data_IF_574384065850
#
_entry.id   IF_574384065850
#
_cell.length_a   1.000
_cell.length_b   1.000
_cell.length_c   1.000
_cell.angle_alpha   90.00
_cell.angle_beta   90.00
_cell.angle_gamma   90.00
#
_symmetry.space_group_name_H-M   'P 1'
#
loop_
_entity.id
_entity.type
_entity.pdbx_description
1 polymer ?
#
# COMPACT_ATOMS: atom_id res chain seq x y z
N UNK A 1 3.47 1.10 13.21
CA UNK A 1 4.25 1.32 12.54
C UNK A 1 5.60 1.65 12.88
N UNK A 2 6.84 0.54 12.61
CA UNK A 2 7.92 0.51 12.93
C UNK A 2 8.60 1.26 12.45
N UNK A 3 9.49 2.84 13.32
CA UNK A 3 10.08 3.65 13.11
C UNK A 3 11.85 3.70 13.71
N UNK A 4 12.48 3.59 12.73
CA UNK A 4 13.72 3.54 13.27
C UNK A 4 14.57 4.47 13.14
N UNK A 5 15.20 5.66 13.81
CA UNK A 5 15.85 6.71 13.66
C UNK A 5 17.54 5.82 13.62
N UNK A 6 18.02 6.52 12.86
CA UNK A 6 19.26 6.06 12.48
C UNK A 6 19.69 7.74 12.99
N UNK A 7 20.91 7.57 14.06
CA UNK A 7 21.24 8.66 14.46
C UNK A 7 22.99 8.04 14.50
N UNK A 8 23.56 9.22 13.79
CA UNK A 8 24.90 9.10 13.10
C UNK A 8 25.83 7.74 12.73
N UNK A 9 26.41 7.63 11.57
CA UNK A 9 27.33 6.74 10.93
C UNK A 9 26.88 5.50 10.93
N UNK A 10 25.81 5.11 10.92
CA UNK A 10 25.29 3.73 11.24
C UNK A 10 24.86 3.64 9.90
N UNK A 11 24.65 4.00 8.56
CA UNK A 11 24.02 3.69 7.45
C UNK A 11 25.46 3.84 6.57
N UNK A 12 26.25 2.78 6.54
CA UNK A 12 27.17 2.56 5.28
C UNK A 12 26.65 1.75 4.09
N UNK A 13 27.74 2.18 2.79
CA UNK A 13 27.97 0.94 1.74
C UNK A 13 28.61 0.20 1.07
N UNK A 14 29.03 -0.79 0.26
CA UNK A 14 29.93 -1.50 -0.30
C UNK A 14 29.06 -1.88 -1.54
N UNK A 15 29.48 -1.54 -2.83
CA UNK A 15 29.52 -2.42 -3.69
C UNK A 15 27.99 -2.00 -4.23
N UNK A 16 26.93 -1.41 -3.89
CA UNK A 16 25.86 -0.99 -4.10
C UNK A 16 25.04 -1.62 -2.73
N UNK A 17 25.54 -2.17 -1.79
CA UNK A 17 24.27 -2.55 -0.36
C UNK A 17 25.04 -1.65 0.40
N UNK A 18 23.67 -1.02 0.86
CA UNK A 18 23.91 -0.15 2.08
C UNK A 18 23.70 -0.97 3.68
N UNK A 19 24.25 -1.06 4.31
CA UNK A 19 24.10 -1.68 5.56
C UNK A 19 23.73 -0.46 6.67
N UNK A 20 22.54 -0.50 7.46
CA UNK A 20 22.06 -0.24 8.15
C UNK A 20 22.20 -0.95 10.01
N UNK A 21 22.62 0.02 10.90
CA UNK A 21 22.38 -0.89 12.35
C UNK A 21 21.57 0.26 13.08
N UNK A 22 20.57 -0.35 13.01
CA UNK A 22 19.42 0.27 14.25
C UNK A 22 18.67 -0.69 15.32
N UNK A 23 18.92 -1.17 16.51
CA UNK A 23 19.07 -1.64 17.20
C UNK A 23 17.33 -1.93 17.44
N UNK A 24 17.19 -3.11 17.41
CA UNK A 24 15.39 -3.60 17.76
C UNK A 24 14.68 -2.96 16.51
N UNK A 25 15.41 -3.06 15.46
CA UNK A 25 14.49 -2.41 13.99
C UNK A 25 13.22 -2.93 13.50
N UNK A 26 13.16 -4.68 14.41
CA UNK A 26 11.58 -5.11 13.83
C UNK A 26 11.36 -5.25 12.35
N UNK A 27 12.09 -4.95 11.45
CA UNK A 27 11.80 -5.39 10.20
C UNK A 27 12.30 -6.70 9.50
N UNK A 28 11.23 -7.53 9.15
CA UNK A 28 11.31 -8.76 8.45
C UNK A 28 12.20 -8.39 7.30
N UNK A 29 12.88 -9.89 6.79
CA UNK A 29 13.48 -10.16 5.47
C UNK A 29 11.67 -9.98 4.42
N UNK A 30 12.36 -8.87 3.26
CA UNK A 30 11.16 -8.50 2.08
C UNK A 30 10.53 -7.21 2.56
N UNK A 31 10.41 -6.80 4.05
CA UNK A 31 9.44 -5.80 4.45
C UNK A 31 9.93 -4.48 3.44
N UNK A 32 9.35 -3.99 3.12
CA UNK A 32 9.23 -2.29 2.24
C UNK A 32 9.54 -1.64 3.45
N UNK A 33 10.34 -0.72 3.49
CA UNK A 33 10.97 0.56 4.36
C UNK A 33 11.03 1.66 3.59
N UNK A 34 10.81 2.78 3.92
CA UNK A 34 11.25 4.53 3.58
C UNK A 34 12.56 5.15 4.26
N UNK A 35 13.49 5.00 3.81
CA UNK A 35 15.09 5.77 4.06
C UNK A 35 14.30 7.25 3.80
N UNK A 36 15.08 8.19 4.46
CA UNK A 36 15.10 9.53 4.53
C UNK A 36 15.78 10.41 5.69
N UNK A 37 16.06 11.43 5.00
CA UNK A 37 16.81 12.41 6.29
C UNK A 37 18.90 12.13 5.69
N UNK A 38 19.04 10.91 4.94
CA UNK A 38 20.36 10.78 4.46
C UNK A 38 21.07 11.92 3.48
N UNK A 39 22.03 12.11 3.85
CA UNK A 39 22.82 12.79 3.00
C UNK A 39 23.97 11.54 2.33
N UNK A 40 24.42 11.37 1.26
CA UNK A 40 24.05 11.87 0.39
C UNK A 40 22.71 10.94 -0.12
N UNK A 41 21.79 11.97 -1.20
CA UNK A 41 20.46 11.74 -1.37
C UNK A 41 20.30 10.19 -1.76
N UNK A 42 21.18 9.54 -2.27
CA UNK A 42 20.91 8.19 -3.13
C UNK A 42 20.70 7.02 -2.03
N UNK A 43 20.98 7.92 -1.05
CA UNK A 43 20.37 6.75 0.46
C UNK A 43 19.06 7.04 0.62
N UNK A 44 18.30 7.89 0.20
CA UNK A 44 16.78 7.81 1.02
C UNK A 44 15.67 7.27 -0.77
N UNK A 45 15.59 6.34 -0.16
CA UNK A 45 14.69 5.25 -1.35
C UNK A 45 13.48 4.76 -0.11
N UNK A 46 12.48 4.04 -0.53
CA UNK A 46 11.62 3.02 -0.69
C UNK A 46 11.90 1.41 -1.09
N UNK A 47 12.35 0.74 -0.79
CA UNK A 47 12.88 -0.51 -0.75
C UNK A 47 12.76 -1.51 -0.23
N UNK A 48 12.91 -2.96 -0.49
CA UNK A 48 13.41 -4.21 0.29
C UNK A 48 14.36 -3.83 1.13
N UNK A 49 13.74 -4.35 2.48
CA UNK A 49 14.84 -4.98 3.52
C UNK A 49 15.43 -6.34 3.03
N UNK A 50 17.03 -6.67 3.20
CA UNK A 50 17.28 -7.70 2.97
C UNK A 50 17.48 -8.04 4.80
N UNK A 51 17.39 -8.79 5.73
CA UNK A 51 17.36 -8.99 7.13
C UNK A 51 18.69 -9.86 7.31
N UNK A 52 19.61 -9.41 8.40
CA UNK A 52 20.77 -9.27 8.98
C UNK A 52 20.80 -10.47 10.38
N UNK A 53 20.38 -9.25 11.26
CA UNK A 53 19.92 -9.62 12.32
C UNK A 53 18.75 -8.50 13.22
N UNK A 54 18.73 -8.53 14.50
CA UNK A 54 17.81 -7.91 15.16
C UNK A 54 18.18 -6.52 15.12
N UNK A 55 19.20 -5.92 15.37
CA UNK A 55 19.63 -4.48 14.78
C UNK A 55 20.47 -4.36 13.56
N UNK A 56 20.11 -5.06 12.83
CA UNK A 56 21.00 -4.40 11.26
C UNK A 56 20.24 -5.56 10.41
N UNK A 57 20.34 -4.38 9.08
CA UNK A 57 19.54 -5.11 7.77
C UNK A 57 20.38 -4.25 6.86
N UNK A 58 19.78 -4.65 5.47
CA UNK A 58 20.56 -4.12 4.34
C UNK A 58 19.45 -3.79 3.15
N UNK A 59 19.99 -3.24 2.30
CA UNK A 59 19.39 -2.67 1.07
C UNK A 59 19.73 -2.44 -0.03
N UNK A 60 19.48 -2.15 -1.39
CA UNK A 60 20.30 -2.07 -2.76
C UNK A 60 20.31 -0.13 -2.53
N UNK A 61 21.41 0.18 -2.73
CA UNK A 61 21.22 1.41 -3.29
C UNK A 61 22.51 1.91 -4.59
N UNK A 62 22.17 2.65 -5.45
CA UNK A 62 24.11 2.57 -6.26
C UNK A 62 25.19 2.90 -5.33
N UNK A 63 25.74 2.28 -6.28
CA UNK A 63 27.11 2.10 -5.79
C UNK A 63 28.65 3.05 -5.75
N UNK A 64 27.53 4.39 -6.88
CA UNK A 64 28.76 5.67 -6.81
C UNK A 64 28.18 6.04 -5.69
N UNK A 65 27.68 6.02 -4.66
CA UNK A 65 27.48 6.67 -3.11
C UNK A 65 28.19 6.66 -2.18
N UNK A 66 28.93 7.39 -1.65
CA UNK A 66 30.05 7.64 -0.50
C UNK A 66 29.96 6.45 0.02
N UNK A 67 30.76 6.11 0.88
CA UNK A 67 31.03 4.57 1.67
C UNK A 67 30.11 4.74 2.73
N UNK A 68 29.63 6.12 3.59
CA UNK A 68 29.16 6.28 4.57
C UNK A 68 28.25 7.83 4.87
N UNK A 69 26.79 7.36 4.92
CA UNK A 69 25.80 8.38 5.26
C UNK A 69 25.91 9.18 6.29
N UNK A 70 25.44 10.18 6.01
CA UNK A 70 25.16 11.49 7.25
C UNK A 70 23.67 12.19 7.38
N UNK A 71 23.50 12.62 7.97
CA UNK A 71 22.07 13.20 8.73
C UNK A 71 21.51 12.85 9.84
N UNK A 72 20.41 13.03 10.08
CA UNK A 72 19.75 12.44 10.79
C UNK A 72 18.13 11.58 9.81
N UNK A 73 18.62 9.91 10.06
CA UNK A 73 18.52 9.35 9.16
C UNK A 73 17.38 8.87 9.93
N UNK A 74 15.75 7.95 9.12
CA UNK A 74 14.91 7.30 9.74
C UNK A 74 14.62 6.29 8.32
N UNK A 75 14.57 5.22 9.65
CA UNK A 75 13.93 4.37 8.68
C UNK A 75 12.21 3.92 9.31
N UNK A 76 11.22 4.22 7.79
CA UNK A 76 9.96 4.19 8.50
C UNK A 76 9.72 2.55 7.59
N UNK A 77 8.86 1.48 8.33
CA UNK A 77 8.30 0.28 7.80
C UNK A 77 7.53 0.86 6.88
N UNK A 78 6.31 0.11 5.93
CA UNK A 78 5.42 0.27 5.68
C UNK A 78 5.02 -1.21 6.56
N UNK A 79 4.07 -0.85 7.80
CA UNK A 79 3.86 -2.39 8.12
C UNK A 79 2.70 -2.71 6.86
N UNK A 80 2.54 -3.76 6.01
CA UNK A 80 1.72 -4.03 5.42
C UNK A 80 1.07 -4.77 6.66
N UNK A 81 -0.32 -4.77 7.02
CA UNK A 81 -0.71 -4.77 8.56
C UNK A 81 -1.29 -6.39 8.62
N UNK A 82 0.18 -7.18 9.50
CA UNK A 82 -0.13 -8.33 9.61
C UNK A 82 -0.86 -7.78 10.69
N UNK A 83 -2.27 -7.77 11.39
CA UNK A 83 -2.63 -8.16 12.70
C UNK A 83 -2.08 -9.23 13.63
N UNK A 84 -0.54 -8.43 14.01
CA UNK A 84 -0.43 -9.73 15.10
C UNK A 84 -0.93 -10.03 16.43
N UNK A 85 -1.48 -11.27 16.49
CA UNK A 85 -2.65 -12.11 17.38
C UNK A 85 -1.82 -12.98 17.83
N UNK A 86 -1.83 -12.79 18.81
CA UNK A 86 -1.12 -13.68 19.94
C UNK A 86 -1.71 -14.75 20.63
N UNK A 87 -3.20 -14.50 20.58
CA UNK A 87 -4.06 -15.18 21.49
C UNK A 87 -5.78 -14.59 20.60
N UNK A 88 -6.46 -16.00 20.62
CA UNK A 88 -8.02 -15.74 20.13
C UNK A 88 -8.50 -16.55 21.12
N UNK A 89 -10.26 -15.82 21.45
CA UNK A 89 -10.83 -16.78 22.21
C UNK A 89 -12.22 -16.18 22.15
N UNK A 90 -13.24 -16.87 21.89
CA UNK A 90 -14.72 -16.07 22.48
C UNK A 90 -15.44 -16.50 23.71
N UNK A 91 -15.56 -14.73 24.10
CA UNK A 91 -15.82 -14.97 25.68
C UNK A 91 -17.17 -13.93 25.46
N UNK A 92 -17.98 -14.91 25.83
CA UNK A 92 -18.92 -14.28 26.48
C UNK A 92 -20.11 -13.72 25.02
N UNK A 93 -20.06 -14.74 23.62
CA UNK A 93 -20.20 -14.23 22.71
C UNK A 93 -19.58 -13.29 21.42
N UNK A 94 -18.52 -12.46 22.23
CA UNK A 94 -18.03 -12.01 21.72
C UNK A 94 -16.15 -12.71 21.31
N UNK A 95 -15.80 -12.46 19.97
CA UNK A 95 -14.92 -12.53 19.65
C UNK A 95 -13.52 -11.54 19.95
N UNK A 96 -12.51 -12.28 20.45
CA UNK A 96 -11.48 -11.51 20.90
C UNK A 96 -10.47 -12.12 21.38
N UNK A 97 -9.08 -11.01 20.91
CA UNK A 97 -8.10 -11.31 20.21
C UNK A 97 -7.34 -9.87 20.92
N UNK A 98 -5.53 -10.42 21.33
CA UNK A 98 -4.57 -10.25 21.98
C UNK A 98 -3.46 -9.80 21.09
N UNK A 99 -2.99 -8.19 20.76
CA UNK A 99 -2.42 -8.35 20.35
C UNK A 99 -0.91 -8.51 20.63
N UNK A 100 -0.07 -9.40 20.15
CA UNK A 100 1.19 -9.55 20.42
C UNK A 100 2.14 -8.55 20.82
N UNK A 101 2.57 -7.64 20.33
CA UNK A 101 3.40 -6.52 20.56
C UNK A 101 3.14 -5.47 21.21
N UNK A 102 1.91 -5.06 21.98
CA UNK A 102 0.85 -4.14 22.70
C UNK A 102 0.26 -4.56 23.82
N UNK A 103 -0.32 -6.29 23.91
CA UNK A 103 -0.73 -6.71 24.97
C UNK A 103 -2.56 -6.49 25.01
N UNK A 104 -2.64 -5.16 24.20
CA UNK A 104 -4.46 -5.29 24.16
C UNK A 104 -5.27 -6.35 23.29
N UNK A 105 -6.37 -6.42 24.34
CA UNK A 105 -7.41 -6.79 23.74
C UNK A 105 -8.23 -6.10 22.57
N UNK A 106 -8.38 -7.03 21.52
CA UNK A 106 -9.34 -6.52 20.63
C UNK A 106 -10.62 -6.78 20.69
N UNK A 107 -11.61 -6.17 20.29
CA UNK A 107 -12.61 -7.25 19.80
C UNK A 107 -13.06 -6.97 18.41
N UNK A 108 -13.37 -8.51 17.86
CA UNK A 108 -13.20 -8.72 16.11
C UNK A 108 -14.35 -8.41 15.86
N UNK A 109 -15.24 -7.61 15.41
CA UNK A 109 -16.27 -7.14 15.09
C UNK A 109 -16.75 -7.23 13.50
N UNK A 110 -17.29 -7.96 13.36
CA UNK A 110 -17.43 -8.17 11.59
C UNK A 110 -18.62 -6.80 11.24
N UNK A 111 -18.73 -5.85 11.79
CA UNK A 111 -19.39 -4.17 11.67
C UNK A 111 -18.22 -3.39 11.58
N UNK A 112 -16.38 -3.93 11.52
CA UNK A 112 -15.87 -3.12 11.54
C UNK A 112 -14.61 -3.11 10.42
N UNK A 113 -14.81 -2.21 9.83
CA UNK A 113 -13.77 -2.17 8.64
C UNK A 113 -12.42 -1.65 8.43
N UNK A 114 -12.32 -1.01 9.55
CA UNK A 114 -11.10 -0.27 10.41
C UNK A 114 -10.22 -1.29 10.71
N UNK A 115 -8.83 -1.10 11.44
CA UNK A 115 -8.02 -2.02 12.07
C UNK A 115 -7.83 -0.49 13.56
N UNK A 116 -8.48 -0.74 14.59
CA UNK A 116 -8.06 -0.02 15.55
C UNK A 116 -8.17 1.56 15.36
N UNK A 117 -9.15 2.01 14.60
CA UNK A 117 -9.68 3.42 13.80
C UNK A 117 -8.37 3.69 12.98
N UNK A 118 -7.10 2.82 12.04
CA UNK A 118 -6.93 2.85 11.35
C UNK A 118 -7.35 2.24 9.95
N UNK A 119 -7.12 3.19 9.20
CA UNK A 119 -8.23 2.95 7.90
C UNK A 119 -7.39 1.44 7.17
N UNK A 120 -8.03 0.42 6.57
CA UNK A 120 -7.77 -0.72 5.78
C UNK A 120 -7.63 -0.47 4.24
N UNK A 121 -6.71 -0.28 3.62
CA UNK A 121 -6.48 -0.15 2.09
C UNK A 121 -6.96 -1.51 1.65
N UNK A 122 -8.23 -1.26 0.84
CA UNK A 122 -8.81 -2.63 0.46
C UNK A 122 -8.33 -1.81 -1.15
N UNK A 123 -7.56 -2.56 -1.74
CA UNK A 123 -7.31 -1.74 -3.33
C UNK A 123 -7.64 -3.66 -3.92
N UNK A 124 -7.95 -3.20 -5.78
CA UNK A 124 -8.26 -4.44 -6.73
C UNK A 124 -7.93 -3.47 -7.65
N UNK A 125 -6.79 -4.25 -8.26
CA UNK A 125 -6.22 -3.87 -10.07
C UNK A 125 -6.75 -4.90 -11.05
N UNK A 126 -7.20 -4.26 -11.89
CA UNK A 126 -7.81 -5.23 -13.28
C UNK A 126 -6.62 -5.71 -13.96
N UNK A 127 -6.77 -6.89 -14.87
CA UNK A 127 -5.59 -7.32 -15.80
C UNK A 127 -6.45 -5.97 -17.31
N UNK A 128 -4.98 -5.77 -17.62
CA UNK A 128 -4.88 -5.00 -19.28
C UNK A 128 -5.89 -5.30 -20.12
N UNK A 129 -7.35 -4.18 -20.53
CA UNK A 129 -8.41 -4.41 -20.79
C UNK A 129 -8.05 -4.06 -22.70
N UNK A 130 -8.67 -4.70 -23.38
CA UNK A 130 -8.38 -3.92 -24.99
C UNK A 130 -9.55 -4.05 -25.89
N UNK A 131 -10.47 -4.73 -25.36
CA UNK A 131 -11.45 -4.80 -25.97
C UNK A 131 -11.59 -5.61 -27.55
N UNK A 132 -10.51 -6.67 -27.23
CA UNK A 132 -9.94 -7.79 -28.12
C UNK A 132 -9.65 -6.42 -29.32
N UNK A 133 -8.97 -5.31 -29.52
CA UNK A 133 -8.44 -4.69 -30.19
C UNK A 133 -7.24 -4.09 -29.72
N UNK A 134 -6.39 -3.58 -30.43
CA UNK A 134 -5.40 -2.96 -31.00
C UNK A 134 -5.59 -1.49 -31.38
N UNK A 135 -6.54 -1.28 -31.63
CA UNK A 135 -7.12 -0.37 -32.08
C UNK A 135 -7.54 0.78 -30.99
N UNK A 136 -7.34 2.20 -31.06
CA UNK A 136 -7.84 3.60 -30.56
C UNK A 136 -9.28 3.26 -30.09
N UNK A 137 -10.14 3.58 -28.70
CA UNK A 137 -10.84 3.30 -28.43
C UNK A 137 -11.59 4.51 -27.39
N UNK A 138 -12.76 5.35 -27.41
CA UNK A 138 -13.12 6.15 -26.32
C UNK A 138 -13.70 5.22 -25.40
N UNK A 139 -13.20 5.55 -24.29
CA UNK A 139 -14.01 5.11 -22.99
C UNK A 139 -15.21 6.47 -22.25
N UNK A 140 -16.00 6.47 -22.61
CA UNK A 140 -17.01 7.44 -22.08
C UNK A 140 -17.36 7.26 -20.34
N UNK A 141 -17.44 6.15 -19.38
CA UNK A 141 -17.48 5.66 -18.36
C UNK A 141 -17.09 4.77 -18.13
N UNK A 142 -16.94 4.04 -16.79
CA UNK A 142 -16.39 3.24 -16.08
C UNK A 142 -17.38 3.35 -14.97
N UNK A 143 -18.14 1.89 -14.53
CA UNK A 143 -19.44 1.84 -13.57
C UNK A 143 -19.05 0.62 -12.33
N UNK A 144 -18.72 0.89 -11.07
CA UNK A 144 -18.48 0.07 -10.27
C UNK A 144 -19.30 -0.33 -9.69
N UNK A 145 -20.12 -2.21 -10.14
CA UNK A 145 -21.25 -2.70 -9.83
C UNK A 145 -20.91 -3.54 -8.69
N UNK A 146 -21.99 -2.92 -7.33
CA UNK A 146 -21.51 -3.64 -6.54
C UNK A 146 -22.24 -3.54 -5.35
N UNK A 147 -22.59 -3.19 -4.19
CA UNK A 147 -23.00 -2.51 -3.09
C UNK A 147 -23.22 -1.43 -2.55
N UNK A 148 -23.91 -0.80 -2.16
CA UNK A 148 -24.86 0.80 -2.42
C UNK A 148 -24.28 0.96 -1.02
N UNK A 149 -22.89 1.98 -0.48
CA UNK A 149 -23.27 2.30 0.53
C UNK A 149 -22.74 3.85 0.41
N UNK A 150 -22.79 4.74 1.87
CA UNK A 150 -22.59 5.77 1.79
C UNK A 150 -20.89 6.33 1.86
N UNK A 151 -20.77 5.78 1.15
CA UNK A 151 -18.93 6.09 0.89
C UNK A 151 -18.52 6.29 -0.94
N UNK A 152 -17.40 6.67 -0.93
CA UNK A 152 -16.98 6.79 -2.16
C UNK A 152 -15.61 5.99 -2.49
N UNK A 153 -15.16 5.12 -3.68
CA UNK A 153 -14.22 4.50 -3.83
C UNK A 153 -13.50 5.52 -4.87
N UNK A 154 -11.99 5.24 -4.64
CA UNK A 154 -11.29 6.01 -5.92
C UNK A 154 -11.19 5.37 -7.04
N UNK A 155 -11.08 5.98 -8.21
CA UNK A 155 -10.41 4.92 -9.13
C UNK A 155 -9.82 6.21 -10.01
N UNK A 156 -8.62 5.20 -10.53
CA UNK A 156 -7.40 5.50 -11.45
C UNK A 156 -7.11 4.04 -13.06
N UNK A 157 -6.49 4.55 -13.39
CA UNK A 157 -6.06 3.69 -14.28
C UNK A 157 -4.88 3.96 -14.83
N UNK A 158 -4.24 2.58 -16.09
CA UNK A 158 -2.77 2.89 -16.12
C UNK A 158 -3.09 2.42 -17.93
N UNK A 159 -2.67 2.80 -18.83
CA UNK A 159 -2.28 2.99 -20.37
C UNK A 159 -1.00 2.22 -20.62
N UNK A 160 -0.01 1.88 -19.79
CA UNK A 160 1.24 1.92 -20.19
C UNK A 160 1.45 1.04 -19.57
N UNK A 161 0.59 -0.41 -19.40
CA UNK A 161 1.45 -1.69 -18.50
C UNK A 161 1.56 -1.20 -17.41
N UNK A 162 1.11 -0.74 -16.60
CA UNK A 162 1.26 -0.45 -15.23
C UNK A 162 2.32 0.48 -15.06
N UNK A 163 3.23 0.66 -15.78
CA UNK A 163 4.07 1.92 -15.71
C UNK A 163 3.76 3.44 -15.14
N UNK A 164 2.74 3.68 -15.61
CA UNK A 164 2.28 5.15 -14.74
C UNK A 164 0.81 4.86 -14.06
N UNK A 165 0.51 5.60 -13.36
CA UNK A 165 -1.20 5.64 -13.16
C UNK A 165 -1.62 7.15 -13.21
N UNK A 166 -2.43 7.44 -13.42
CA UNK A 166 -3.79 8.02 -13.91
C UNK A 166 -3.81 9.02 -12.36
N UNK A 167 -4.11 10.25 -12.08
CA UNK A 167 -4.53 10.35 -10.59
C UNK A 167 -6.22 10.30 -10.08
N UNK A 168 -6.12 10.05 -9.08
CA UNK A 168 -7.11 8.67 -8.61
C UNK A 168 -8.60 9.80 -8.65
N UNK A 169 -9.60 9.64 -8.81
CA UNK A 169 -11.04 10.48 -9.10
C UNK A 169 -11.86 9.39 -8.02
N UNK A 170 -12.87 10.49 -7.14
CA UNK A 170 -14.03 9.70 -6.46
C UNK A 170 -15.09 9.16 -7.26
N UNK A 171 -15.40 8.05 -7.01
CA UNK A 171 -16.51 7.88 -7.34
C UNK A 171 -17.75 7.08 -6.33
N UNK A 172 -18.74 8.00 -6.18
CA UNK A 172 -19.83 7.78 -5.21
C UNK A 172 -20.54 6.60 -5.33
N UNK A 173 -20.13 5.45 -3.89
CA UNK A 173 -21.00 4.15 -3.99
C UNK A 173 -21.99 4.48 -3.48
N UNK A 174 -22.89 5.41 -3.04
CA UNK A 174 -24.27 5.84 -3.11
C UNK A 174 -25.40 5.79 -3.76
N UNK A 175 -24.58 6.61 -5.21
CA UNK A 175 -25.34 6.59 -6.31
C UNK A 175 -26.01 5.38 -7.01
N UNK A 176 -27.12 5.71 -7.51
CA UNK A 176 -28.05 4.45 -8.15
C UNK A 176 -26.98 3.55 -8.94
N UNK A 177 -26.35 4.76 -9.89
CA UNK A 177 -24.94 4.19 -10.43
C UNK A 177 -24.01 4.77 -10.45
N UNK A 178 -22.93 3.92 -9.76
CA UNK A 178 -21.14 4.21 -9.68
C UNK A 178 -20.44 4.51 -10.26
N UNK A 179 -20.96 5.65 -11.45
CA UNK A 179 -20.04 5.78 -12.73
C UNK A 179 -18.98 7.18 -12.31
N UNK A 180 -17.67 7.04 -13.28
CA UNK A 180 -16.66 8.01 -13.44
C UNK A 180 -17.08 8.11 -15.29
N UNK A 181 -17.37 9.26 -15.26
CA UNK A 181 -17.75 9.70 -17.19
C UNK A 181 -16.18 10.48 -17.22
N UNK A 182 -15.89 10.68 -18.80
CA UNK A 182 -14.74 11.42 -19.24
C UNK A 182 -13.48 10.58 -18.67
N UNK A 183 -13.06 9.24 -19.27
CA UNK A 183 -11.88 8.64 -19.19
C UNK A 183 -10.88 8.45 -20.13
N UNK A 184 -11.88 9.39 -21.54
CA UNK A 184 -10.64 9.46 -22.13
C UNK A 184 -10.66 8.51 -23.57
N UNK A 185 -9.60 8.48 -24.46
CA UNK A 185 -9.13 6.95 -25.10
C UNK A 185 -7.63 6.32 -25.13
N UNK A 186 -8.35 5.02 -25.25
CA UNK A 186 -6.96 4.28 -24.99
C UNK A 186 -6.76 3.24 -26.50
N UNK A 187 -6.17 2.60 -26.02
CA UNK A 187 -5.47 0.97 -26.91
C UNK A 187 -5.85 0.09 -25.64
N UNK A 188 -5.32 0.48 -24.48
CA UNK A 188 -5.31 -0.87 -23.66
C UNK A 188 -5.45 -0.54 -22.51
N UNK A 189 -5.91 -0.76 -21.56
CA UNK A 189 -6.43 -0.05 -20.47
C UNK A 189 -6.46 -0.75 -19.01
N UNK A 190 -5.58 -0.91 -18.18
CA UNK A 190 -5.91 -1.29 -16.55
C UNK A 190 -6.97 -0.04 -15.86
N UNK A 191 -7.60 -0.56 -14.65
CA UNK A 191 -8.21 -0.03 -13.80
C UNK A 191 -7.99 -0.61 -12.42
N UNK A 192 -7.69 0.40 -11.74
CA UNK A 192 -7.25 0.12 -10.23
C UNK A 192 -8.92 0.35 -9.41
N UNK A 193 -9.56 0.39 -8.45
CA UNK A 193 -10.16 1.00 -7.24
C UNK A 193 -9.55 0.70 -6.08
N UNK A 194 -9.66 1.76 -5.31
CA UNK A 194 -9.14 1.72 -4.21
C UNK A 194 -10.44 2.33 -3.06
N UNK A 195 -10.51 1.89 -2.24
CA UNK A 195 -11.21 2.09 -0.69
C UNK A 195 -10.59 1.86 1.05
N UNK A 196 -10.93 3.04 1.43
CA UNK A 196 -10.39 3.27 2.42
C UNK A 196 -11.44 3.77 3.74
N UNK A 197 -13.07 3.89 3.15
CA UNK A 197 -13.87 4.19 4.48
C UNK A 197 -13.99 3.07 5.16
N UNK A 198 -14.61 3.38 6.15
CA UNK A 198 -15.19 2.42 7.28
C UNK A 198 -16.47 1.72 6.96
N UNK A 199 -16.57 1.54 6.00
CA UNK A 199 -18.11 1.27 5.51
C UNK A 199 -17.55 -0.82 5.01
N UNK A 200 -18.95 -1.27 4.21
CA UNK A 200 -18.30 -2.63 3.62
C UNK A 200 -17.98 -2.07 2.13
N UNK A 201 -17.27 -2.64 1.66
CA UNK A 201 -16.77 -2.65 0.68
C UNK A 201 -16.54 -4.08 -0.96
N UNK A 202 -18.12 -4.39 -1.44
CA UNK A 202 -18.05 -5.44 -2.21
C UNK A 202 -18.02 -4.85 -3.64
N UNK A 203 -17.25 -5.49 -4.64
CA UNK A 203 -17.09 -5.58 -6.09
C UNK A 203 -17.35 -6.24 -6.53
N UNK A 204 -18.64 -6.38 -7.11
CA UNK A 204 -18.83 -7.43 -8.42
C UNK A 204 -18.25 -7.40 -9.88
N UNK A 205 -18.45 -5.99 -10.36
CA UNK A 205 -17.77 -6.00 -11.98
C UNK A 205 -17.33 -4.46 -11.57
N UNK A 206 -16.59 -4.12 -12.88
CA UNK A 206 -16.19 -2.81 -13.42
C UNK A 206 -16.69 -3.10 -14.91
N UNK A 207 -17.68 -2.31 -14.81
CA UNK A 207 -17.95 -2.17 -16.46
C UNK A 207 -17.69 -0.73 -17.19
N UNK A 208 -17.53 -1.11 -18.33
CA UNK A 208 -16.53 -0.28 -18.84
C UNK A 208 -17.68 0.05 -20.58
N UNK A 209 -17.86 1.18 -20.75
CA UNK A 209 -18.63 1.91 -21.30
C UNK A 209 -17.97 3.03 -22.53
N UNK A 210 -17.97 2.36 -23.91
CA UNK A 210 -17.27 3.20 -24.66
C UNK A 210 -17.48 2.53 -26.26
N UNK A 211 -16.54 3.43 -27.37
CA UNK A 211 -16.81 3.25 -28.30
C UNK A 211 -15.75 2.94 -29.45
#
# INVERSE_FOLDING_TARGET
GFNCALYRAELTQAAGIATAVCTGHGFADGDEITIAGATPAGYNLTTNVSYIDANTYSYQVPDTLAATATGTITATGSTEGYFDLAYYANVGGKDIAQGEADGIIYELLGTAYQDNGVSIDASVRTTIYDAGSAKRKFVASAEIVGDKVAASALLRYSDDDYQTNSKYRKVDLSAKRSRLHRLGSMSRRSFEVRHTANTPFRVQALEIEGE
#
